data_IF_403935859951
#
_entry.id   IF_403935859951
#
_cell.length_a   1.000
_cell.length_b   1.000
_cell.length_c   1.000
_cell.angle_alpha   90.00
_cell.angle_beta   90.00
_cell.angle_gamma   90.00
#
_symmetry.space_group_name_H-M   'P 1'
#
loop_
_entity.id
_entity.type
_entity.pdbx_description
1 polymer ?
#
# COMPACT_ATOMS: atom_id res chain seq x y z
N UNK A 1 -3.16 19.73 1.51
CA UNK A 1 -2.35 18.58 2.24
C UNK A 1 -4.01 17.62 2.57
N UNK A 2 -4.28 16.59 1.53
CA UNK A 2 -5.03 15.51 1.05
C UNK A 2 -5.05 14.72 2.54
N UNK A 3 -5.98 15.03 3.69
CA UNK A 3 -6.47 14.46 4.81
C UNK A 3 -7.06 13.17 4.71
N UNK A 4 -6.71 11.98 3.90
CA UNK A 4 -6.89 11.22 3.44
C UNK A 4 -6.42 10.06 4.85
N UNK A 5 -7.03 9.11 5.71
CA UNK A 5 -7.12 8.08 6.41
C UNK A 5 -6.29 7.21 5.66
N UNK A 6 -4.96 6.85 6.80
CA UNK A 6 -4.28 5.77 6.13
C UNK A 6 -5.05 4.54 5.16
N UNK A 7 -4.85 4.08 4.63
CA UNK A 7 -5.93 2.57 4.22
C UNK A 7 -4.97 1.46 4.56
N UNK A 8 -4.27 1.64 4.93
CA UNK A 8 -3.30 0.18 6.03
C UNK A 8 -2.15 0.71 6.46
N UNK A 9 -0.89 -0.38 6.68
CA UNK A 9 0.43 0.01 7.42
C UNK A 9 1.24 -0.84 6.23
N UNK A 10 2.50 -0.14 6.25
CA UNK A 10 3.42 -1.07 5.60
C UNK A 10 4.92 -0.99 6.50
N UNK A 11 5.46 -1.89 6.41
CA UNK A 11 6.88 -2.18 7.23
C UNK A 11 7.77 -3.04 6.05
N UNK A 12 9.23 -3.39 6.28
CA UNK A 12 10.14 -3.62 5.64
C UNK A 12 10.06 -4.86 6.44
N UNK A 13 10.66 -5.87 6.26
CA UNK A 13 11.27 -7.40 6.81
C UNK A 13 12.79 -7.04 6.39
N UNK A 14 13.68 -7.53 7.29
CA UNK A 14 14.72 -7.78 7.44
C UNK A 14 15.74 -7.84 5.77
N UNK A 15 15.06 -8.57 5.13
CA UNK A 15 15.22 -9.45 3.79
C UNK A 15 15.06 -8.59 2.81
N UNK A 16 14.65 -7.07 3.33
CA UNK A 16 13.93 -6.47 2.42
C UNK A 16 12.53 -6.59 1.78
N UNK A 17 11.57 -7.76 2.32
CA UNK A 17 10.36 -7.12 1.69
C UNK A 17 9.32 -6.59 2.34
N UNK A 18 8.59 -5.97 1.25
CA UNK A 18 7.78 -4.72 2.31
C UNK A 18 6.69 -6.11 2.49
N UNK A 19 5.60 -5.49 3.35
CA UNK A 19 4.81 -5.99 4.09
C UNK A 19 3.70 -4.89 4.06
N UNK A 20 2.62 -4.72 3.47
CA UNK A 20 1.26 -4.04 3.44
C UNK A 20 0.45 -4.95 4.16
N UNK A 21 -0.48 -4.25 5.30
CA UNK A 21 -1.43 -4.50 5.94
C UNK A 21 -2.35 -3.31 5.86
N UNK A 22 -3.04 -3.68 4.53
CA UNK A 22 -4.18 -3.12 4.51
C UNK A 22 -4.98 -3.44 4.83
N UNK A 23 -6.25 -1.73 5.12
CA UNK A 23 -7.89 -2.04 5.88
C UNK A 23 -8.76 -1.84 4.95
N UNK A 24 -9.14 -2.84 4.04
CA UNK A 24 -10.08 -3.66 3.24
C UNK A 24 -11.43 -2.50 4.46
N UNK A 25 -12.08 -1.65 3.26
CA UNK A 25 -13.45 -0.85 4.15
C UNK A 25 -14.53 -2.01 3.19
N UNK A 26 -14.31 -2.88 3.06
CA UNK A 26 -15.69 -4.10 2.79
C UNK A 26 -17.39 -3.32 2.84
N UNK A 27 -17.83 -3.79 1.76
CA UNK A 27 -19.34 -3.67 2.06
C UNK A 27 -20.30 -3.84 3.30
N UNK A 28 -20.61 -3.13 4.12
CA UNK A 28 -21.49 -3.32 5.61
C UNK A 28 -20.60 -3.74 6.22
N UNK A 29 -19.36 -2.72 6.61
CA UNK A 29 -18.37 -2.86 8.32
C UNK A 29 -17.64 -3.89 8.12
N UNK A 30 -17.33 -5.30 7.50
CA UNK A 30 -16.47 -5.76 7.31
C UNK A 30 -15.07 -5.19 6.84
N UNK A 31 -14.26 -5.22 8.90
CA UNK A 31 -12.73 -4.95 8.82
C UNK A 31 -12.27 -5.71 8.51
N UNK A 32 -11.98 -6.19 7.18
CA UNK A 32 -10.49 -7.07 7.26
C UNK A 32 -9.61 -6.91 7.52
N UNK A 33 -8.18 -7.17 7.32
CA UNK A 33 -7.00 -7.00 6.71
C UNK A 33 -6.52 -7.60 5.96
N UNK A 34 -5.94 -7.18 5.30
CA UNK A 34 -5.29 -7.88 3.95
C UNK A 34 -4.21 -7.88 3.59
N UNK A 35 -3.00 -8.80 4.00
CA UNK A 35 -1.52 -8.55 4.00
C UNK A 35 -1.30 -8.85 2.77
N UNK A 36 -0.12 -8.38 2.29
CA UNK A 36 0.25 -8.27 1.03
C UNK A 36 1.66 -8.19 1.30
N UNK A 37 2.46 -9.35 0.39
CA UNK A 37 3.85 -9.50 0.49
C UNK A 37 4.85 -9.17 -0.71
N UNK A 38 5.86 -7.99 -0.57
CA UNK A 38 6.03 -7.82 -1.99
C UNK A 38 7.72 -8.23 -1.95
N UNK A 39 8.02 -9.12 -2.24
CA UNK A 39 9.61 -9.49 -1.83
C UNK A 39 10.72 -8.56 -3.29
N UNK A 40 11.88 -8.03 -3.16
CA UNK A 40 13.05 -7.62 -3.85
C UNK A 40 12.72 -8.63 -4.93
N UNK A 41 12.57 -7.85 -6.20
CA UNK A 41 12.57 -8.55 -7.58
C UNK A 41 11.14 -8.69 -7.89
N UNK A 42 9.82 -8.26 -7.20
CA UNK A 42 8.49 -8.24 -7.91
C UNK A 42 8.60 -7.29 -8.89
N UNK A 43 8.10 -7.06 -9.64
CA UNK A 43 7.46 -6.15 -10.35
C UNK A 43 6.79 -5.04 -9.67
N UNK A 44 6.03 -5.60 -8.96
CA UNK A 44 5.28 -3.93 -7.75
C UNK A 44 6.18 -3.86 -7.15
N UNK A 45 7.62 -3.89 -6.59
CA UNK A 45 8.61 -3.72 -5.62
C UNK A 45 8.63 -2.37 -5.28
N UNK A 46 9.18 -1.77 -6.61
CA UNK A 46 9.70 0.15 -6.94
C UNK A 46 8.58 0.56 -7.10
N UNK A 47 7.80 0.76 -7.73
CA UNK A 47 6.08 1.29 -7.18
C UNK A 47 5.83 1.31 -5.96
N UNK A 48 5.64 0.52 -5.17
CA UNK A 48 5.02 0.69 -3.86
C UNK A 48 6.42 1.36 -2.98
N UNK A 49 7.31 1.23 -3.42
CA UNK A 49 8.95 1.60 -2.38
C UNK A 49 8.07 3.61 -2.35
N UNK A 50 8.24 3.56 -4.09
CA UNK A 50 8.06 4.85 -4.47
C UNK A 50 6.82 5.60 -4.02
N UNK A 51 5.32 4.64 -4.04
CA UNK A 51 4.52 5.09 -3.68
C UNK A 51 4.59 5.55 -1.66
N UNK A 52 5.11 4.56 -1.33
CA UNK A 52 5.73 4.94 0.08
C UNK A 52 6.60 5.86 0.81
N UNK A 53 7.02 6.76 -0.27
CA UNK A 53 8.13 8.20 -0.26
C UNK A 53 9.44 7.05 0.40
N UNK A 54 9.97 5.50 0.29
CA UNK A 54 10.76 4.93 0.32
C UNK A 54 10.64 4.28 1.84
N UNK A 55 11.12 3.00 2.07
CA UNK A 55 11.12 2.14 3.14
C UNK A 55 12.23 1.51 3.52
N UNK A 56 12.63 1.15 4.97
CA UNK A 56 14.13 0.95 4.89
C UNK A 56 14.03 -0.52 5.84
N UNK A 57 14.78 -1.55 5.82
CA UNK A 57 14.64 -2.86 6.76
C UNK A 57 14.14 -2.77 8.25
N UNK A 58 13.13 -3.20 8.49
CA UNK A 58 12.80 -2.51 9.95
C UNK A 58 12.32 -1.35 10.34
N UNK A 59 12.04 -0.65 9.53
CA UNK A 59 10.78 0.42 9.52
C UNK A 59 9.56 0.25 9.06
N UNK A 60 9.10 1.10 10.07
CA UNK A 60 7.20 0.84 10.19
C UNK A 60 6.78 2.07 9.27
N UNK A 61 5.56 2.30 8.65
CA UNK A 61 4.81 3.44 8.18
C UNK A 61 3.68 3.37 7.99
N UNK A 62 2.77 4.46 8.14
CA UNK A 62 1.48 4.47 7.60
C UNK A 62 1.30 4.34 6.04
N UNK A 63 0.80 3.29 5.23
CA UNK A 63 0.37 3.14 4.12
C UNK A 63 -0.59 4.78 3.58
N UNK A 64 -0.14 5.57 3.02
CA UNK A 64 -1.27 6.54 2.37
C UNK A 64 -1.69 5.62 0.98
N UNK A 65 -3.67 6.30 1.00
CA UNK A 65 -3.95 5.17 -0.23
C UNK A 65 -3.89 6.13 -1.71
N UNK A 66 -3.71 4.80 -2.17
CA UNK A 66 -3.17 4.70 -3.55
C UNK A 66 -3.74 5.77 -4.35
N UNK A 67 -3.03 6.76 -5.30
CA UNK A 67 -3.60 7.47 -6.16
C UNK A 67 -4.45 6.79 -6.70
N UNK A 68 -6.22 7.12 -6.95
CA UNK A 68 -6.71 6.73 -7.82
C UNK A 68 -6.02 6.80 -9.45
N UNK A 69 -6.13 5.53 -9.89
CA UNK A 69 -5.64 5.57 -11.70
C UNK A 69 -6.63 6.39 -11.68
N UNK A 70 -6.55 7.59 -12.60
CA UNK A 70 -7.91 7.98 -13.82
C UNK A 70 -8.63 7.14 -14.52
N UNK A 71 -9.66 6.62 -14.01
CA UNK A 71 -10.24 5.75 -14.83
C UNK A 71 -10.44 6.07 -16.54
N UNK A 72 -9.36 5.30 -16.84
CA UNK A 72 -9.57 5.57 -18.89
C UNK A 72 -10.74 4.72 -18.92
N UNK A 73 -12.23 5.60 -18.93
CA UNK A 73 -13.30 4.98 -18.95
C UNK A 73 -14.54 6.10 -18.98
N UNK A 74 -13.99 7.44 -19.52
CA UNK A 74 -15.11 8.53 -19.84
C UNK A 74 -14.60 8.67 -21.42
N UNK A 75 -15.32 8.20 -22.34
CA UNK A 75 -15.30 8.70 -24.03
C UNK A 75 -15.27 7.56 -24.83
N UNK A 76 -16.06 7.04 -25.17
CA UNK A 76 -16.86 6.43 -26.32
C UNK A 76 -18.29 6.76 -26.26
#
# INVERSE_FOLDING_TARGET
>A
MSDQEPIGQASMDQDGTIVLDLYPQGPGGLTGIAQLRIPPGDSRYQDTLDHLGGLNPGEKKLCPPWPEQPSEGEGS
#
